data_IF_544088820496
#
_entry.id   IF_544088820496
#
_cell.length_a   1.000
_cell.length_b   1.000
_cell.length_c   1.000
_cell.angle_alpha   90.00
_cell.angle_beta   90.00
_cell.angle_gamma   90.00
#
_symmetry.space_group_name_H-M   'P 1'
#
loop_
_entity.id
_entity.type
_entity.pdbx_description
1 polymer ?
#
# COMPACT_ATOMS: atom_id res chain seq x y z
N UNK A 1 17.24 -4.36 8.62
CA UNK A 1 17.76 -4.54 7.53
C UNK A 1 16.64 -5.31 6.31
N UNK A 2 15.86 -4.89 5.50
CA UNK A 2 14.72 -5.37 5.27
C UNK A 2 14.81 -6.67 4.36
N UNK A 3 13.67 -7.50 4.73
CA UNK A 3 13.81 -8.67 4.34
C UNK A 3 13.03 -8.73 2.90
N UNK A 4 13.93 -9.22 1.65
CA UNK A 4 13.30 -9.53 0.36
C UNK A 4 12.71 -10.08 0.82
N UNK A 5 10.93 -9.87 0.35
CA UNK A 5 10.11 -10.94 0.07
C UNK A 5 10.35 -11.43 -1.44
N UNK A 6 10.66 -12.58 -1.96
CA UNK A 6 10.96 -12.90 -3.33
C UNK A 6 9.31 -13.05 -4.21
N UNK A 7 8.42 -12.94 -3.38
CA UNK A 7 6.92 -13.54 -4.17
C UNK A 7 6.50 -12.40 -4.84
N UNK A 8 7.58 -11.00 -4.93
CA UNK A 8 6.67 -9.66 -5.34
C UNK A 8 7.90 -8.77 -5.90
N UNK A 9 9.16 -9.12 -6.16
CA UNK A 9 10.29 -8.90 -6.38
C UNK A 9 9.98 -8.38 -8.22
N UNK A 10 8.43 -9.68 -8.64
CA UNK A 10 8.74 -8.77 -9.63
C UNK A 10 7.79 -7.42 -10.32
N UNK A 11 6.84 -7.57 -9.73
CA UNK A 11 6.02 -6.47 -9.22
C UNK A 11 6.42 -5.24 -8.91
N UNK A 12 7.26 -5.11 -7.94
CA UNK A 12 8.11 -4.01 -7.96
C UNK A 12 9.03 -3.41 -9.03
N UNK A 13 9.51 -4.32 -9.53
CA UNK A 13 10.39 -3.82 -10.60
C UNK A 13 8.79 -3.50 -12.09
N UNK A 14 8.30 -3.76 -11.96
CA UNK A 14 7.03 -3.74 -12.79
C UNK A 14 6.21 -2.18 -12.54
N UNK A 15 6.15 -2.20 -11.45
CA UNK A 15 5.85 -0.57 -10.53
C UNK A 15 6.87 0.26 -10.86
N UNK A 16 8.44 0.17 -10.84
CA UNK A 16 9.27 0.94 -10.63
C UNK A 16 9.39 1.17 -11.89
N UNK A 17 9.48 0.33 -13.23
CA UNK A 17 9.81 0.51 -14.50
C UNK A 17 8.72 1.59 -14.75
N UNK A 18 7.27 0.92 -14.86
CA UNK A 18 5.90 2.30 -14.79
C UNK A 18 5.58 3.67 -14.57
N UNK A 19 6.63 3.74 -13.46
CA UNK A 19 6.81 5.02 -12.86
C UNK A 19 7.85 5.82 -13.60
N UNK A 20 9.10 5.16 -13.65
CA UNK A 20 9.99 5.90 -14.45
C UNK A 20 9.19 6.38 -15.95
N UNK A 21 8.67 5.53 -16.47
CA UNK A 21 8.23 5.69 -18.08
C UNK A 21 7.21 6.66 -18.07
N UNK A 22 6.51 6.58 -16.94
CA UNK A 22 5.75 8.05 -16.60
C UNK A 22 6.25 9.39 -16.74
N UNK A 23 7.08 9.13 -15.95
CA UNK A 23 8.34 10.43 -15.77
C UNK A 23 8.54 10.66 -16.78
N UNK A 24 9.20 9.86 -17.72
CA UNK A 24 9.74 10.51 -19.01
C UNK A 24 8.96 10.78 -20.06
N UNK A 25 7.62 10.11 -19.99
CA UNK A 25 6.88 10.58 -20.95
C UNK A 25 5.79 11.76 -20.56
N UNK A 26 5.44 12.22 -19.34
CA UNK A 26 4.94 13.28 -18.74
C UNK A 26 3.51 12.90 -18.73
N UNK A 27 3.16 11.29 -18.58
CA UNK A 27 2.12 11.05 -18.56
C UNK A 27 1.48 10.71 -17.09
N UNK A 28 0.95 11.55 -16.21
CA UNK A 28 -0.37 11.75 -14.96
C UNK A 28 -0.59 10.83 -14.97
N UNK A 29 -1.40 9.96 -15.89
CA UNK A 29 -2.39 8.83 -15.96
C UNK A 29 -1.28 7.59 -15.15
N UNK A 30 -0.56 7.26 -15.56
CA UNK A 30 0.46 6.11 -15.68
C UNK A 30 1.39 5.96 -14.52
N UNK A 31 1.81 7.41 -14.12
CA UNK A 31 2.52 7.81 -12.92
C UNK A 31 1.20 7.68 -11.67
N UNK A 32 -0.39 7.97 -11.84
CA UNK A 32 -1.06 7.24 -11.17
C UNK A 32 -1.53 6.18 -10.88
N UNK A 33 -1.19 5.40 -12.02
CA UNK A 33 -1.83 3.82 -11.80
C UNK A 33 -0.23 3.11 -11.28
N UNK A 34 0.78 3.60 -11.20
CA UNK A 34 2.08 2.84 -10.49
C UNK A 34 1.98 3.36 -9.43
N UNK A 35 1.30 4.21 -8.82
CA UNK A 35 1.20 4.14 -7.24
C UNK A 35 0.09 3.60 -6.59
N UNK A 36 -1.01 3.53 -7.35
CA UNK A 36 -1.87 2.36 -7.02
C UNK A 36 -1.55 1.32 -6.91
N UNK A 37 -0.60 0.62 -7.57
CA UNK A 37 -0.17 -0.67 -7.67
C UNK A 37 1.13 -0.61 -6.24
N UNK A 38 1.93 0.15 -6.16
CA UNK A 38 2.29 -0.03 -5.01
C UNK A 38 1.67 0.26 -3.50
N UNK A 39 0.47 0.72 -3.73
CA UNK A 39 -0.18 0.58 -2.57
C UNK A 39 -1.23 -0.33 -2.69
N UNK A 40 -1.68 -1.33 -3.14
CA UNK A 40 -2.12 -2.58 -3.67
C UNK A 40 -1.09 -3.58 -2.89
N UNK A 41 0.36 -3.40 -3.30
CA UNK A 41 1.18 -4.68 -3.27
C UNK A 41 1.06 -4.41 -1.53
N UNK A 42 1.39 -2.91 -0.77
CA UNK A 42 1.43 -2.59 0.81
C UNK A 42 0.21 -2.63 1.11
N UNK A 43 -0.58 -3.21 0.53
CA UNK A 43 -2.24 -3.89 1.51
C UNK A 43 -2.29 -5.63 1.32
N UNK A 44 -0.88 -6.10 0.68
CA UNK A 44 -1.57 -7.60 0.21
C UNK A 44 -0.27 -7.78 1.34
N UNK A 45 1.16 -6.95 1.82
CA UNK A 45 2.01 -7.12 2.69
C UNK A 45 1.17 -6.94 4.22
N UNK A 46 0.50 -6.61 4.39
CA UNK A 46 -0.31 -6.36 5.72
C UNK A 46 -1.28 -7.86 5.65
N UNK A 47 -1.76 -8.52 4.87
CA UNK A 47 -2.50 -9.39 4.83
C UNK A 47 -1.80 -10.91 4.58
N UNK A 48 -0.15 -10.63 4.59
CA UNK A 48 0.98 -11.37 4.07
C UNK A 48 1.83 -11.44 5.37
N UNK A 49 1.17 -10.79 7.08
CA UNK A 49 1.93 -10.28 7.65
C UNK A 49 3.31 -10.21 7.98
N UNK A 50 3.14 -9.00 6.94
CA UNK A 50 4.46 -8.40 6.66
C UNK A 50 4.52 -7.44 7.21
N UNK A 51 5.82 -6.96 8.15
CA UNK A 51 5.93 -5.79 8.81
C UNK A 51 5.76 -4.23 8.21
N UNK A 52 4.86 -3.04 8.39
CA UNK A 52 5.38 -2.03 7.55
C UNK A 52 6.12 -1.09 7.19
N UNK A 53 7.04 -1.60 7.60
CA UNK A 53 8.55 -1.06 7.90
C UNK A 53 8.88 -1.99 6.71
N UNK A 54 8.66 -2.87 6.31
CA UNK A 54 9.11 -3.92 4.99
C UNK A 54 9.22 -3.14 3.92
N UNK A 55 9.28 -2.23 3.52
CA UNK A 55 9.55 -1.57 2.36
C UNK A 55 10.17 -2.16 1.30
N UNK A 56 9.67 -2.78 0.51
CA UNK A 56 10.48 -2.95 -0.73
C UNK A 56 11.57 -2.33 -1.78
N UNK A 57 12.75 -2.52 -2.32
CA UNK A 57 14.26 -1.34 -2.16
C UNK A 57 13.67 -0.91 -3.36
N UNK A 58 13.40 -1.44 -4.27
CA UNK A 58 12.40 -0.52 -6.03
C UNK A 58 11.55 0.18 -5.51
N UNK A 59 10.48 -0.01 -4.28
CA UNK A 59 9.79 1.15 -4.49
C UNK A 59 9.98 1.54 -3.53
N UNK A 60 11.05 1.89 -2.08
CA UNK A 60 11.73 2.67 -1.16
C UNK A 60 12.60 3.66 -1.39
N UNK A 61 13.11 3.33 -2.55
CA UNK A 61 14.09 4.64 -3.68
C UNK A 61 13.58 5.93 -3.84
N UNK A 62 12.08 5.39 -4.46
CA UNK A 62 11.33 6.70 -4.62
C UNK A 62 9.69 7.13 -3.69
N UNK A 63 10.27 8.51 -3.23
CA UNK A 63 9.43 9.17 -1.97
C UNK A 63 7.81 8.62 -2.38
N UNK A 64 7.79 8.93 -3.63
CA UNK A 64 6.10 8.66 -4.35
C UNK A 64 5.94 7.56 -3.74
N UNK A 65 6.27 6.08 -4.21
CA UNK A 65 5.79 4.65 -4.32
C UNK A 65 6.15 4.35 -2.94
N UNK A 66 6.96 5.17 -2.20
CA UNK A 66 7.32 4.69 -0.70
C UNK A 66 5.84 5.11 0.04
N UNK A 67 5.51 6.74 -0.34
CA UNK A 67 4.12 7.06 0.46
C UNK A 67 3.12 5.90 0.01
N UNK A 68 2.87 5.40 -1.25
CA UNK A 68 1.83 4.80 -1.45
C UNK A 68 1.91 3.22 -0.86
N UNK A 69 3.05 2.69 -1.00
CA UNK A 69 3.29 1.30 -0.42
C UNK A 69 2.79 1.79 1.39
N UNK A 70 3.23 2.59 1.98
CA UNK A 70 2.67 2.84 3.22
C UNK A 70 1.78 3.25 3.41
N UNK A 71 0.82 3.86 2.69
CA UNK A 71 -0.59 4.12 2.83
C UNK A 71 -1.37 3.11 2.47
N UNK A 72 -1.17 1.84 1.80
CA UNK A 72 -2.00 0.57 1.27
C UNK A 72 -1.49 0.06 2.43
N UNK A 73 -0.64 -0.50 3.37
CA UNK A 73 -0.36 -0.99 4.30
C UNK A 73 -0.67 -0.43 5.74
N UNK A 74 -0.77 0.86 6.28
CA UNK A 74 -1.75 1.43 7.31
C UNK A 74 -3.05 1.22 7.02
N UNK A 75 -3.57 1.19 5.68
CA UNK A 75 -5.09 1.43 5.27
C UNK A 75 -5.41 -0.31 5.61
N UNK A 76 -5.20 -1.05 5.62
CA UNK A 76 -5.35 -2.09 5.13
C UNK A 76 -4.89 -2.77 6.83
N UNK A 77 -4.30 -2.17 7.76
CA UNK A 77 -4.53 -2.29 9.26
C UNK A 77 -5.68 -1.70 9.63
N UNK A 78 -5.74 -0.32 9.37
CA UNK A 78 -7.46 0.40 9.72
C UNK A 78 -8.58 -0.31 9.60
N UNK A 79 -8.35 -1.13 8.31
CA UNK A 79 -9.71 -1.68 7.86
C UNK A 79 -9.68 -2.99 8.70
N UNK A 80 -8.83 -4.00 9.05
CA UNK A 80 -8.85 -4.22 9.84
C UNK A 80 -8.94 -4.30 11.35
N UNK A 81 -8.61 -3.24 12.21
CA UNK A 81 -9.20 -2.44 13.42
C UNK A 81 -10.63 -2.42 13.45
N UNK A 82 -11.31 -1.72 12.21
CA UNK A 82 -12.65 -1.46 12.04
C UNK A 82 -13.36 -2.86 11.91
N UNK A 83 -12.83 -3.78 11.14
CA UNK A 83 -13.83 -5.00 10.98
C UNK A 83 -13.84 -5.76 12.21
N UNK A 84 -12.57 -5.77 13.05
CA UNK A 84 -12.49 -6.37 14.45
C UNK A 84 -13.37 -5.33 15.71
N UNK A 85 -13.84 -4.11 15.21
CA UNK A 85 -14.33 -3.13 16.17
C UNK A 85 -15.90 -3.63 16.62
N UNK A 86 -16.42 -3.90 17.31
CA UNK A 86 -18.06 -4.57 17.42
C UNK A 86 -19.03 -2.71 17.53
N UNK A 87 -18.29 -2.03 17.57
CA UNK A 87 -19.75 -0.37 17.50
C UNK A 87 -19.27 -0.44 15.91
N UNK A 88 -17.92 -0.90 15.22
CA UNK A 88 -18.22 -0.44 13.36
C UNK A 88 -19.46 -1.28 13.07
N UNK A 89 -19.15 -2.40 13.32
CA UNK A 89 -20.08 -3.85 13.08
C UNK A 89 -21.50 -3.78 13.45
N UNK A 90 -21.71 -3.04 14.59
CA UNK A 90 -23.21 -3.04 15.24
C UNK A 90 -24.32 -2.99 14.24
N UNK A 91 -23.80 -2.51 13.12
CA UNK A 91 -25.41 -2.93 12.43
C UNK A 91 -26.31 -1.61 12.43
N UNK A 92 -26.24 -0.79 12.85
CA UNK A 92 -27.11 0.77 13.58
C UNK A 92 -27.13 1.85 12.34
N UNK A 93 -25.65 1.94 11.69
CA UNK A 93 -25.16 2.86 10.98
C UNK A 93 -25.07 4.09 11.14
N UNK A 94 -24.71 4.14 12.75
CA UNK A 94 -24.48 5.31 13.39
C UNK A 94 -22.93 5.27 13.43
N UNK A 95 -21.99 6.57 13.53
CA UNK A 95 -20.59 6.36 13.41
C UNK A 95 -20.07 5.82 14.95
N UNK A 96 -18.66 5.10 14.18
CA UNK A 96 -18.27 4.48 15.66
C UNK A 96 -18.35 5.76 16.76
N UNK A 97 -17.74 5.26 17.91
CA UNK A 97 -17.74 5.85 19.10
C UNK A 97 -15.81 5.69 19.53
N UNK A 98 -14.99 4.78 18.49
CA UNK A 98 -13.59 4.63 19.13
C UNK A 98 -12.98 5.29 18.12
N UNK A 99 -13.88 5.08 15.99
CA UNK A 99 -12.79 5.48 15.12
C UNK A 99 -13.76 6.47 14.58
N UNK A 100 -12.75 7.43 13.81
CA UNK A 100 -13.84 9.09 13.36
C UNK A 100 -13.70 8.50 12.04
#
# INVERSE_FOLDING_TARGET
MPIPHPSHFLDELDIRVSFEKARISDDLDLEMEARFEAERLGMMAFVEDLPGRAIPLLLGSVRELRKSWIGGWDNALEMNEMNACPFCQDGTGNPCSVHD
#
